data_IF_480894907960
#
_entry.id   IF_480894907960
#
_cell.length_a   1.000
_cell.length_b   1.000
_cell.length_c   1.000
_cell.angle_alpha   90.00
_cell.angle_beta   90.00
_cell.angle_gamma   90.00
#
_symmetry.space_group_name_H-M   'P 1'
#
loop_
_entity.id
_entity.type
_entity.pdbx_description
1 polymer ?
#
# COMPACT_ATOMS: atom_id res chain seq x y z
N UNK A 1 7.51 -13.66 9.99
CA UNK A 1 7.29 -13.24 11.20
C UNK A 1 8.72 -11.80 11.99
N UNK A 2 9.23 -11.74 11.39
CA UNK A 2 10.39 -10.14 11.24
C UNK A 2 9.52 -9.00 10.97
N UNK A 3 8.51 -9.13 10.04
CA UNK A 3 7.55 -8.29 8.91
C UNK A 3 6.73 -8.23 9.88
N UNK A 4 5.81 -9.27 10.23
CA UNK A 4 4.55 -9.10 11.24
C UNK A 4 5.16 -8.17 12.67
N UNK A 5 6.18 -8.65 12.96
CA UNK A 5 6.99 -7.99 14.68
C UNK A 5 7.10 -6.50 14.34
N UNK A 6 7.79 -5.91 13.21
CA UNK A 6 7.81 -4.56 12.94
C UNK A 6 6.87 -3.87 12.68
N UNK A 7 5.91 -4.91 11.83
CA UNK A 7 4.30 -3.73 11.63
C UNK A 7 4.00 -3.84 12.56
N UNK A 8 3.62 -4.71 13.91
CA UNK A 8 3.52 -4.29 15.54
C UNK A 8 3.80 -3.35 16.01
N UNK A 9 4.76 -3.29 15.77
CA UNK A 9 5.48 -2.37 16.42
C UNK A 9 5.21 -0.61 16.10
N UNK A 10 5.34 -0.63 15.01
CA UNK A 10 4.72 0.81 14.26
C UNK A 10 3.58 0.99 14.11
N UNK A 11 2.46 -0.04 14.41
CA UNK A 11 1.01 0.22 14.98
C UNK A 11 1.26 0.53 16.06
N UNK A 12 1.48 0.22 17.27
CA UNK A 12 2.02 0.48 18.72
C UNK A 12 2.43 1.38 19.23
N UNK A 13 3.46 2.31 18.44
CA UNK A 13 3.66 3.51 18.66
C UNK A 13 3.25 4.66 18.14
N UNK A 14 2.95 5.01 19.39
CA UNK A 14 2.35 6.67 19.20
C UNK A 14 2.77 7.69 18.03
N UNK A 15 3.75 7.43 17.63
CA UNK A 15 4.15 7.85 16.38
C UNK A 15 3.27 8.54 15.41
N UNK A 16 2.33 7.46 14.96
CA UNK A 16 1.47 7.72 13.72
C UNK A 16 0.38 8.17 14.27
N UNK A 17 -0.29 9.18 13.92
CA UNK A 17 -1.32 10.23 13.66
C UNK A 17 -2.82 8.71 14.06
N UNK A 18 -3.73 9.10 15.15
CA UNK A 18 -4.40 7.60 15.39
C UNK A 18 -5.48 7.32 14.30
N UNK A 19 -5.76 8.37 13.59
CA UNK A 19 -6.66 8.43 12.30
C UNK A 19 -5.85 7.21 11.08
N UNK A 20 -4.14 7.64 11.31
CA UNK A 20 -4.03 6.60 10.14
C UNK A 20 -3.50 4.99 10.48
N UNK A 21 -4.17 4.72 12.10
CA UNK A 21 -3.71 3.76 12.78
C UNK A 21 -4.46 2.51 12.51
N UNK A 22 -3.64 1.28 12.34
CA UNK A 22 -5.31 0.09 12.17
C UNK A 22 -5.37 -0.02 13.54
N UNK A 23 -4.54 -0.08 14.46
CA UNK A 23 -5.40 -0.94 15.50
C UNK A 23 -5.94 0.64 16.37
N UNK A 24 -6.13 1.72 16.31
CA UNK A 24 -6.70 2.93 16.82
C UNK A 24 -8.12 3.05 16.10
N UNK A 25 -8.98 2.35 14.95
CA UNK A 25 -9.91 1.93 14.67
C UNK A 25 -10.92 2.13 15.14
N UNK A 26 -10.53 1.28 16.78
CA UNK A 26 -12.34 1.60 17.53
C UNK A 26 -12.06 2.84 18.59
N UNK A 27 -10.85 3.73 18.78
CA UNK A 27 -10.76 5.12 18.91
C UNK A 27 -11.87 5.72 17.96
N UNK A 28 -11.41 5.56 16.93
CA UNK A 28 -11.66 6.84 15.84
C UNK A 28 -13.18 6.41 15.68
N UNK A 29 -13.68 5.40 15.86
CA UNK A 29 -15.16 5.02 15.58
C UNK A 29 -16.09 5.77 17.27
N UNK A 30 -15.19 5.16 18.30
CA UNK A 30 -15.65 5.93 19.49
C UNK A 30 -16.41 7.54 19.17
N UNK A 31 -15.12 8.21 18.55
CA UNK A 31 -15.31 9.72 18.27
C UNK A 31 -16.00 9.98 17.22
N UNK A 32 -17.26 9.36 16.82
CA UNK A 32 -17.62 9.93 15.33
C UNK A 32 -18.63 10.91 15.40
N UNK A 33 -18.46 11.66 16.45
CA UNK A 33 -19.49 13.04 16.60
C UNK A 33 -18.31 13.92 16.17
N UNK A 34 -17.29 13.85 17.14
CA UNK A 34 -15.80 14.67 16.21
C UNK A 34 -15.34 14.27 15.10
N UNK A 35 -15.20 13.31 14.71
CA UNK A 35 -14.60 12.97 13.50
C UNK A 35 -15.60 11.59 12.73
N UNK A 36 -16.64 12.24 11.67
CA UNK A 36 -17.51 11.74 11.00
C UNK A 36 -16.76 10.90 10.02
N UNK A 37 -17.29 10.31 9.60
CA UNK A 37 -16.74 9.21 8.34
C UNK A 37 -16.08 10.46 7.03
N UNK A 38 -15.61 10.55 6.91
CA UNK A 38 -15.39 10.77 5.15
C UNK A 38 -16.49 11.04 4.07
N UNK A 39 -17.60 11.80 3.82
CA UNK A 39 -18.68 11.78 3.02
C UNK A 39 -18.22 12.17 1.50
N UNK A 40 -18.19 11.66 0.48
CA UNK A 40 -19.90 10.50 0.70
C UNK A 40 -18.36 9.29 -0.15
N UNK A 41 -17.68 9.37 0.09
CA UNK A 41 -16.37 8.51 -0.74
C UNK A 41 -16.34 7.14 -0.06
N UNK A 42 -16.82 7.16 1.26
CA UNK A 42 -16.88 5.91 2.21
C UNK A 42 -18.27 5.26 2.38
N UNK A 43 -19.45 5.91 2.36
CA UNK A 43 -20.66 5.05 2.94
C UNK A 43 -21.01 3.77 2.74
N UNK A 44 -20.59 3.43 1.77
CA UNK A 44 -20.87 1.66 1.55
C UNK A 44 -20.00 0.68 2.18
N UNK A 45 -18.95 1.27 2.24
CA UNK A 45 -17.92 -0.17 2.88
C UNK A 45 -18.49 0.08 4.75
N UNK A 46 -18.19 1.19 5.22
CA UNK A 46 -19.10 1.39 6.40
C UNK A 46 -20.49 0.77 7.11
N UNK A 47 -21.62 1.10 6.22
CA UNK A 47 -22.49 0.43 5.96
C UNK A 47 -22.64 -1.18 5.84
N UNK A 48 -21.66 -1.49 4.99
CA UNK A 48 -21.15 -3.07 5.12
C UNK A 48 -20.60 -3.61 6.36
N UNK A 49 -19.45 -2.56 7.06
CA UNK A 49 -18.70 -3.80 8.09
C UNK A 49 -19.56 -2.97 9.45
N UNK A 50 -20.04 -1.91 9.59
CA UNK A 50 -20.68 -1.38 11.11
C UNK A 50 -22.12 -1.24 10.58
N UNK A 51 -22.93 -1.93 10.01
CA UNK A 51 -24.47 -1.85 9.68
C UNK A 51 -25.19 -0.65 10.80
N UNK A 52 -26.04 0.63 10.27
CA UNK A 52 -26.48 1.45 11.19
C UNK A 52 -25.75 2.00 12.52
N UNK A 53 -24.53 2.30 12.21
CA UNK A 53 -23.47 3.00 12.81
C UNK A 53 -24.03 4.35 13.03
N UNK A 54 -23.85 4.71 13.71
CA UNK A 54 -24.94 6.29 14.57
C UNK A 54 -23.91 6.64 16.37
N UNK A 55 -24.69 7.65 16.38
CA UNK A 55 -24.01 8.27 17.87
C UNK A 55 -24.85 6.81 19.16
N UNK A 56 -25.66 6.67 18.60
CA UNK A 56 -25.90 5.54 19.79
C UNK A 56 -25.31 4.14 19.44
N UNK A 57 -24.93 4.16 18.76
CA UNK A 57 -24.12 2.43 18.61
C UNK A 57 -22.73 2.59 18.47
N UNK A 58 -22.03 3.90 18.40
CA UNK A 58 -21.29 3.96 17.89
C UNK A 58 -20.34 3.29 19.40
N UNK A 59 -20.54 3.33 20.23
CA UNK A 59 -19.79 2.53 21.88
C UNK A 59 -19.93 1.32 21.87
N UNK A 60 -20.90 0.72 21.10
CA UNK A 60 -21.65 -0.64 20.24
C UNK A 60 -20.06 -1.02 19.67
N UNK A 61 -20.22 -0.52 18.37
CA UNK A 61 -19.14 -0.72 16.96
C UNK A 61 -17.49 -0.86 17.82
N UNK A 62 -17.02 0.40 18.65
CA UNK A 62 -16.02 0.37 19.31
C UNK A 62 -15.51 -0.30 20.40
N UNK A 63 -16.29 -1.13 21.26
CA UNK A 63 -16.30 -2.34 21.81
C UNK A 63 -16.20 -3.48 20.84
N UNK A 64 -16.94 -4.03 19.63
CA UNK A 64 -16.54 -4.81 18.92
C UNK A 64 -15.35 -4.67 17.96
N UNK A 65 -15.02 -3.74 17.58
CA UNK A 65 -13.62 -3.33 17.13
C UNK A 65 -12.03 -3.59 18.06
N UNK A 66 -12.38 -3.05 19.11
CA UNK A 66 -11.52 -3.52 20.52
C UNK A 66 -11.25 -4.79 20.50
N UNK A 67 -12.76 -5.58 20.61
CA UNK A 67 -12.55 -7.18 20.77
C UNK A 67 -11.70 -7.73 19.54
N UNK A 68 -11.98 -7.55 18.69
CA UNK A 68 -11.00 -7.77 16.93
C UNK A 68 -9.86 -7.90 17.30
N UNK A 69 -8.76 -5.97 17.78
CA UNK A 69 -7.67 -5.48 18.37
C UNK A 69 -7.03 -6.73 18.81
N UNK A 70 -7.58 -6.97 19.86
CA UNK A 70 -7.13 -7.81 21.48
C UNK A 70 -7.42 -9.44 20.00
N UNK A 71 -8.16 -10.00 19.36
CA UNK A 71 -7.92 -11.26 18.69
C UNK A 71 -6.58 -11.01 17.57
N UNK A 72 -6.32 -9.73 16.89
CA UNK A 72 -5.08 -9.63 16.35
C UNK A 72 -4.10 -9.92 16.87
N UNK A 73 -3.83 -9.26 18.25
CA UNK A 73 -2.40 -8.32 18.52
C UNK A 73 -2.78 -10.11 19.79
N UNK A 74 -3.56 -11.08 20.00
CA UNK A 74 -3.31 -12.10 20.33
C UNK A 74 -3.20 -13.03 19.49
N UNK A 75 -3.00 -13.33 18.34
CA UNK A 75 -3.18 -14.44 17.55
C UNK A 75 -1.43 -14.03 16.62
N UNK A 76 -1.40 -12.98 16.78
CA UNK A 76 0.34 -12.97 15.78
C UNK A 76 1.08 -12.78 16.98
N UNK A 77 1.19 -12.13 18.15
CA UNK A 77 1.58 -12.47 19.49
C UNK A 77 1.72 -14.09 19.20
N UNK A 78 0.90 -14.76 19.22
CA UNK A 78 0.95 -16.15 19.58
C UNK A 78 2.35 -16.85 18.09
N UNK A 79 1.35 -16.17 17.03
CA UNK A 79 2.44 -16.37 15.89
C UNK A 79 4.25 -15.98 15.80
N UNK A 80 4.28 -15.00 16.80
CA UNK A 80 5.67 -14.52 16.79
C UNK A 80 6.22 -15.67 18.01
N UNK A 81 5.40 -15.71 19.08
CA UNK A 81 6.36 -16.56 20.13
C UNK A 81 6.13 -18.35 19.60
N UNK A 82 5.63 -19.12 19.25
CA UNK A 82 5.85 -20.06 18.75
C UNK A 82 6.35 -20.20 17.97
N UNK A 83 7.08 -21.28 17.92
CA UNK A 83 7.83 -21.80 16.90
C UNK A 83 7.18 -22.18 15.53
N UNK A 84 7.85 -21.90 14.33
CA UNK A 84 7.78 -22.02 12.79
C UNK A 84 7.09 -23.41 12.86
N UNK A 85 5.42 -23.66 12.50
CA UNK A 85 4.87 -24.81 12.25
C UNK A 85 3.90 -24.51 11.06
N UNK A 86 4.26 -25.13 9.85
CA UNK A 86 3.41 -24.73 8.55
C UNK A 86 1.90 -24.48 8.73
N UNK A 87 1.23 -25.30 9.52
CA UNK A 87 -0.57 -25.41 9.65
C UNK A 87 -0.68 -24.17 10.51
N UNK A 88 -0.08 -24.48 12.11
CA UNK A 88 -0.48 -23.37 13.33
C UNK A 88 -0.31 -21.82 12.63
N UNK A 89 1.32 -21.73 12.29
CA UNK A 89 1.79 -20.46 12.38
C UNK A 89 0.86 -20.01 11.00
N UNK A 90 0.84 -20.60 9.93
CA UNK A 90 -0.40 -20.14 8.99
C UNK A 90 -1.66 -19.74 9.46
N UNK A 91 -2.09 -20.55 10.30
CA UNK A 91 -3.74 -20.49 11.05
C UNK A 91 -3.62 -19.07 11.66
N UNK A 92 -2.65 -18.84 13.05
CA UNK A 92 -2.59 -17.59 13.72
C UNK A 92 -2.33 -16.93 12.93
N UNK A 93 -1.42 -16.46 11.83
CA UNK A 93 -1.15 -15.48 11.19
C UNK A 93 -2.68 -15.08 10.09
N UNK A 94 -3.28 -16.06 9.57
CA UNK A 94 -4.40 -16.07 8.65
C UNK A 94 -5.83 -15.03 9.65
N UNK A 95 -5.60 -15.37 10.81
CA UNK A 95 -6.83 -14.76 11.96
C UNK A 95 -6.58 -13.54 12.00
N UNK A 96 -5.37 -12.90 12.55
CA UNK A 96 -5.00 -11.76 12.33
C UNK A 96 -4.46 -10.74 11.55
N UNK A 97 -4.33 -11.73 10.14
CA UNK A 97 -4.58 -10.64 9.08
C UNK A 97 -6.32 -10.88 8.24
N UNK A 98 -7.10 -11.20 8.87
CA UNK A 98 -8.32 -11.18 8.68
C UNK A 98 -9.05 -9.88 9.70
N UNK A 99 -8.66 -10.21 11.21
CA UNK A 99 -8.69 -9.01 11.77
C UNK A 99 -8.74 -7.47 11.43
N UNK A 100 -6.92 -7.88 10.66
CA UNK A 100 -6.29 -6.18 10.72
C UNK A 100 -6.55 -5.90 9.14
N UNK A 101 -7.05 -6.89 8.46
CA UNK A 101 -8.04 -6.27 7.33
C UNK A 101 -9.23 -5.33 7.60
N UNK A 102 -10.04 -6.23 8.56
CA UNK A 102 -11.46 -5.43 9.00
C UNK A 102 -11.28 -3.95 9.67
N UNK A 103 -10.40 -4.07 10.39
CA UNK A 103 -10.02 -2.76 10.89
C UNK A 103 -9.02 -1.64 10.45
N UNK A 104 -8.20 -2.27 9.46
CA UNK A 104 -7.69 -1.43 8.32
C UNK A 104 -8.79 -0.72 7.46
N UNK A 105 -10.12 -1.70 7.23
CA UNK A 105 -11.38 -1.04 6.42
C UNK A 105 -11.61 -0.29 6.87
N UNK A 106 -11.81 -0.07 8.19
CA UNK A 106 -12.51 1.15 8.95
C UNK A 106 -11.80 2.10 9.05
N UNK A 107 -10.49 1.92 9.47
CA UNK A 107 -9.79 2.84 9.42
C UNK A 107 -9.66 3.71 8.32
N UNK A 108 -9.79 3.40 7.11
CA UNK A 108 -9.96 3.81 5.45
C UNK A 108 -11.28 4.73 5.64
N UNK A 109 -12.30 4.65 6.31
CA UNK A 109 -13.27 5.66 6.12
C UNK A 109 -13.12 6.77 6.81
N UNK A 110 -11.37 6.96 7.92
CA UNK A 110 -11.70 8.34 8.30
C UNK A 110 -9.91 9.00 8.13
N UNK A 111 -9.45 7.85 6.82
CA UNK A 111 -8.28 8.68 6.63
C UNK A 111 -8.13 7.40 5.40
N UNK A 112 -7.61 8.06 4.20
CA UNK A 112 -7.54 7.13 3.16
C UNK A 112 -5.95 7.03 2.74
N UNK A 113 -5.03 6.44 3.52
CA UNK A 113 -3.91 6.19 3.76
C UNK A 113 -3.74 4.99 2.79
N UNK A 114 -2.92 5.46 1.26
CA UNK A 114 -2.10 5.02 0.49
C UNK A 114 -1.38 3.39 1.32
N UNK A 115 -0.75 3.69 2.35
CA UNK A 115 0.31 2.84 3.15
C UNK A 115 -1.04 1.82 3.84
N UNK A 116 -2.03 2.51 4.33
CA UNK A 116 -2.95 0.91 5.06
C UNK A 116 -3.34 0.80 3.75
N UNK A 117 -3.65 1.23 2.45
CA UNK A 117 -4.14 0.25 0.96
C UNK A 117 -3.17 -0.72 0.45
N UNK A 118 -2.38 -0.46 0.97
CA UNK A 118 -1.12 -1.23 0.13
C UNK A 118 -1.14 -2.65 1.05
N UNK A 119 -1.08 -2.31 2.68
CA UNK A 119 -1.40 -2.89 3.45
C UNK A 119 -2.45 -4.30 3.58
N UNK A 120 -3.81 -3.19 3.49
CA UNK A 120 -4.95 -4.53 3.37
C UNK A 120 -5.07 -5.50 2.29
N UNK A 121 -3.72 -4.93 0.95
CA UNK A 121 -3.69 -6.02 0.17
C UNK A 121 -2.55 -7.35 0.45
N UNK A 122 -1.42 -6.77 1.18
CA UNK A 122 -0.33 -7.36 1.16
C UNK A 122 -0.85 -8.55 2.43
N UNK A 123 -1.29 -8.08 3.24
CA UNK A 123 -1.26 -8.79 4.51
C UNK A 123 -2.25 -9.62 4.50
N UNK A 124 -3.56 -9.80 3.61
CA UNK A 124 -3.86 -10.99 3.27
C UNK A 124 -3.76 -11.79 1.92
N UNK A 125 -3.06 -11.28 0.87
CA UNK A 125 -2.09 -12.59 0.34
C UNK A 125 -0.92 -12.77 0.68
N UNK A 126 -0.70 -12.43 1.60
CA UNK A 126 0.74 -13.10 2.32
C UNK A 126 0.10 -14.21 2.96
N UNK A 127 -1.12 -14.53 3.51
CA UNK A 127 -1.43 -15.73 4.24
C UNK A 127 -1.61 -16.86 3.22
N UNK A 128 -1.32 -16.48 1.66
CA UNK A 128 -1.40 -17.97 0.82
C UNK A 128 -0.34 -18.11 0.85
N UNK A 129 1.20 -17.95 0.98
CA UNK A 129 2.36 -17.97 1.27
C UNK A 129 2.50 -18.83 2.46
N UNK A 130 1.72 -18.18 3.48
CA UNK A 130 2.10 -18.89 5.01
C UNK A 130 2.64 -20.34 5.34
N UNK A 131 1.56 -21.47 4.66
CA UNK A 131 1.47 -22.43 4.68
C UNK A 131 2.97 -23.22 4.53
N UNK A 132 3.36 -22.67 3.36
CA UNK A 132 4.65 -23.14 2.49
C UNK A 132 6.03 -22.03 2.60
N UNK A 133 5.86 -21.28 3.59
CA UNK A 133 7.19 -19.73 3.71
C UNK A 133 8.74 -20.53 3.57
N UNK A 134 8.78 -21.76 3.89
CA UNK A 134 9.93 -22.84 3.38
C UNK A 134 10.26 -22.81 2.59
N UNK A 135 9.42 -22.91 1.47
CA UNK A 135 9.31 -23.20 -0.14
C UNK A 135 10.25 -21.84 -0.59
N UNK A 136 11.32 -21.65 -1.29
CA UNK A 136 11.67 -20.83 -2.05
C UNK A 136 10.50 -20.35 -2.80
N UNK A 137 10.50 -21.18 -3.68
CA UNK A 137 9.00 -20.83 -4.73
C UNK A 137 8.21 -20.15 -4.15
N UNK A 138 7.01 -20.12 -3.03
CA UNK A 138 6.48 -19.37 -1.78
C UNK A 138 7.13 -18.02 -1.42
N UNK A 139 8.00 -17.95 -1.22
CA UNK A 139 8.97 -16.97 -0.79
C UNK A 139 8.91 -15.92 -1.76
N UNK A 140 9.31 -16.18 -3.38
CA UNK A 140 9.88 -15.79 -3.96
C UNK A 140 8.40 -15.20 -4.93
N UNK A 141 6.97 -16.01 -4.71
CA UNK A 141 5.70 -15.51 -5.33
C UNK A 141 5.59 -14.05 -4.11
N UNK A 142 5.72 -14.22 -2.81
CA UNK A 142 5.44 -13.15 -2.20
C UNK A 142 5.85 -11.94 -2.05
N UNK A 143 7.17 -12.02 -2.82
CA UNK A 143 7.89 -10.91 -3.02
C UNK A 143 7.58 -10.40 -4.44
N UNK A 144 7.26 -11.19 -5.32
CA UNK A 144 6.91 -10.78 -6.86
C UNK A 144 5.09 -10.20 -6.78
N UNK A 145 4.51 -10.76 -5.67
CA UNK A 145 3.54 -10.06 -5.39
C UNK A 145 3.45 -9.09 -4.96
N UNK A 146 4.08 -8.90 -3.54
CA UNK A 146 4.06 -7.75 -3.35
C UNK A 146 4.56 -6.89 -4.15
N UNK A 147 5.43 -6.83 -4.80
CA UNK A 147 6.33 -5.49 -6.22
C UNK A 147 4.97 -5.56 -7.11
N UNK A 148 4.50 -6.46 -8.01
CA UNK A 148 3.76 -6.08 -9.12
C UNK A 148 2.34 -6.24 -9.06
N UNK A 149 1.94 -7.03 -7.32
CA UNK A 149 0.41 -7.03 -7.55
C UNK A 149 -0.05 -5.75 -6.10
N UNK A 150 1.08 -5.62 -5.55
CA UNK A 150 0.64 -4.41 -4.57
C UNK A 150 1.22 -2.98 -4.80
N UNK A 151 2.53 -3.08 -4.83
CA UNK A 151 3.56 -1.64 -4.58
C UNK A 151 3.35 -0.95 -6.11
N UNK A 152 3.89 -1.64 -6.92
CA UNK A 152 3.79 -0.94 -8.35
C UNK A 152 2.79 -0.34 -8.72
N UNK A 153 1.41 -1.55 -8.89
CA UNK A 153 0.36 -1.29 -9.43
C UNK A 153 -0.35 0.29 -8.19
N UNK A 154 -0.64 0.41 -6.80
CA UNK A 154 -0.38 1.10 -6.03
C UNK A 154 0.30 2.80 -6.23
N UNK A 155 1.42 2.59 -6.88
CA UNK A 155 1.98 3.58 -7.16
C UNK A 155 1.57 4.23 -8.27
N UNK A 156 1.47 3.77 -9.40
CA UNK A 156 1.15 3.56 -10.72
C UNK A 156 -0.07 4.25 -10.43
N UNK A 157 -1.28 4.04 -9.67
CA UNK A 157 -2.75 4.68 -9.67
C UNK A 157 -2.96 5.61 -9.14
N UNK A 158 -1.89 6.06 -7.91
CA UNK A 158 -1.53 7.28 -7.21
C UNK A 158 -1.15 8.30 -8.10
N UNK A 159 0.00 7.94 -9.08
CA UNK A 159 0.00 9.21 -10.21
C UNK A 159 -0.98 9.42 -10.79
N UNK A 160 -1.26 8.56 -11.71
CA UNK A 160 -2.73 8.55 -12.61
C UNK A 160 -3.81 9.55 -11.75
N UNK A 161 -4.61 9.20 -10.85
CA UNK A 161 -5.24 9.86 -10.22
C UNK A 161 -4.54 11.41 -9.87
N UNK A 162 -3.55 11.58 -9.24
CA UNK A 162 -3.37 13.05 -9.19
C UNK A 162 -2.86 13.74 -10.53
N UNK A 163 -2.88 12.78 -11.83
CA UNK A 163 -2.69 13.51 -12.99
C UNK A 163 -4.09 13.61 -13.27
N UNK A 164 -4.98 13.36 -12.89
CA UNK A 164 -6.87 13.42 -13.03
C UNK A 164 -6.91 15.07 -11.97
N UNK A 165 -6.54 14.58 -10.85
CA UNK A 165 -6.84 16.22 -9.85
C UNK A 165 -6.09 17.06 -10.18
N UNK A 166 -5.11 17.10 -10.58
CA UNK A 166 -3.72 18.07 -10.94
C UNK A 166 -3.43 18.71 -12.03
N UNK A 167 -3.44 17.16 -12.63
CA UNK A 167 -3.38 18.23 -14.14
C UNK A 167 -1.65 17.47 -13.94
N UNK A 168 -1.28 17.12 -15.39
CA UNK A 168 0.23 16.85 -15.81
C UNK A 168 1.54 18.32 -15.45
N UNK A 169 0.95 19.09 -16.12
CA UNK A 169 1.97 20.18 -15.71
C UNK A 169 2.45 20.86 -14.69
N UNK A 170 1.19 21.01 -13.73
CA UNK A 170 1.11 21.20 -12.36
C UNK A 170 1.81 20.22 -11.46
N UNK A 171 1.69 19.03 -11.84
CA UNK A 171 2.12 17.91 -11.08
C UNK A 171 3.63 17.49 -11.50
N UNK A 172 4.37 18.28 -12.60
CA UNK A 172 5.59 18.21 -12.71
C UNK A 172 6.79 19.64 -12.94
N UNK A 173 5.99 20.91 -12.18
CA UNK A 173 5.78 22.33 -12.66
C UNK A 173 6.64 22.62 -10.96
N UNK A 174 6.02 21.23 -9.56
CA UNK A 174 6.06 21.48 -8.31
C UNK A 174 4.92 22.56 -7.50
N UNK A 175 4.27 22.99 -8.28
CA UNK A 175 3.66 24.27 -7.54
C UNK A 175 2.91 23.64 -6.68
N UNK A 176 1.85 22.35 -7.05
CA UNK A 176 1.33 21.86 -5.69
C UNK A 176 2.28 21.51 -4.52
N UNK A 177 3.20 21.23 -4.45
CA UNK A 177 4.49 21.05 -3.34
C UNK A 177 4.21 21.94 -2.10
N UNK A 178 3.95 23.46 -2.58
CA UNK A 178 4.25 24.18 -1.87
C UNK A 178 3.26 24.45 -1.03
N UNK A 179 1.53 24.19 -1.79
CA UNK A 179 0.20 24.15 -1.42
C UNK A 179 0.08 22.74 -0.38
N UNK A 180 0.94 21.70 -0.41
CA UNK A 180 0.81 20.54 0.03
C UNK A 180 1.83 20.57 1.88
N UNK A 181 3.09 21.37 1.54
CA UNK A 181 3.94 21.35 2.55
C UNK A 181 3.43 22.41 3.58
N UNK A 182 2.40 23.58 2.89
CA UNK A 182 2.33 24.36 3.85
C UNK A 182 1.86 24.04 5.50
N UNK A 183 1.87 24.82 6.20
CA UNK A 183 2.62 24.24 7.76
C UNK A 183 1.45 23.08 8.11
N UNK A 184 1.43 21.95 8.04
CA UNK A 184 0.68 20.87 8.39
C UNK A 184 1.49 20.87 9.74
N UNK A 185 1.04 20.97 11.22
CA UNK A 185 1.58 20.79 12.51
C UNK A 185 2.34 19.62 12.66
N UNK A 186 2.57 18.79 11.60
CA UNK A 186 3.12 17.07 12.05
C UNK A 186 4.21 17.18 11.28
N UNK A 187 4.68 17.90 10.36
CA UNK A 187 6.22 17.67 9.93
C UNK A 187 7.40 17.47 10.77
N UNK A 188 8.49 16.55 10.95
CA UNK A 188 9.28 16.24 12.14
C UNK A 188 10.20 17.12 11.95
N UNK A 189 10.66 17.52 10.65
CA UNK A 189 11.76 18.30 10.28
C UNK A 189 11.63 19.83 9.52
N UNK A 190 11.08 21.17 9.96
CA UNK A 190 11.10 22.15 9.24
C UNK A 190 11.60 22.66 8.80
N UNK A 191 12.73 22.37 8.69
CA UNK A 191 14.18 23.05 7.74
C UNK A 191 13.65 22.70 6.31
N UNK A 192 13.33 20.88 6.05
CA UNK A 192 13.22 20.42 5.13
C UNK A 192 12.19 20.69 4.27
N UNK A 193 11.08 21.39 5.16
CA UNK A 193 10.09 21.54 4.12
C UNK A 193 10.43 23.11 3.83
N UNK A 194 10.78 23.80 4.15
CA UNK A 194 11.78 25.35 4.02
C UNK A 194 12.42 25.00 2.43
N UNK A 195 13.09 24.01 2.72
CA UNK A 195 13.95 23.52 1.83
C UNK A 195 13.24 23.57 -0.15
N UNK A 196 12.91 22.27 0.67
CA UNK A 196 11.40 21.85 -0.78
C UNK A 196 10.62 22.99 -1.20
N UNK A 197 9.98 24.20 -0.72
CA UNK A 197 9.57 25.38 -0.96
C UNK A 197 9.95 25.79 -1.71
N UNK A 198 11.96 26.22 -1.60
CA UNK A 198 12.16 26.58 -3.03
C UNK A 198 11.76 26.28 -4.17
N UNK A 199 11.57 26.47 -5.05
CA UNK A 199 11.25 26.63 -6.84
C UNK A 199 12.21 25.32 -6.89
N UNK A 200 13.88 25.32 -7.15
CA UNK A 200 14.95 24.47 -7.80
C UNK A 200 13.88 22.90 -6.85
N UNK A 201 14.13 22.95 -6.00
CA UNK A 201 13.58 21.79 -5.20
C UNK A 201 12.60 21.30 -4.82
N UNK A 202 11.58 21.95 -5.03
CA UNK A 202 10.32 21.67 -5.40
C UNK A 202 10.04 20.95 -6.65
N UNK A 203 10.23 21.73 -7.98
CA UNK A 203 10.38 20.57 -9.40
C UNK A 203 11.26 19.46 -9.10
N UNK A 204 12.29 19.31 -8.76
CA UNK A 204 13.18 18.20 -8.55
C UNK A 204 12.47 16.95 -7.47
N UNK A 205 11.52 17.91 -6.54
CA UNK A 205 10.97 16.59 -5.90
C UNK A 205 9.43 15.91 -6.88
N UNK A 206 8.95 16.96 -7.43
CA UNK A 206 7.65 17.09 -8.31
C UNK A 206 8.21 15.90 -9.25
N UNK A 207 9.48 15.93 -10.04
CA UNK A 207 10.13 14.96 -11.03
C UNK A 207 10.44 13.68 -9.87
N UNK A 208 10.75 13.53 -8.84
CA UNK A 208 10.94 12.61 -7.98
C UNK A 208 9.79 12.08 -7.77
N UNK A 209 8.73 12.24 -7.28
CA UNK A 209 7.17 12.07 -7.47
C UNK A 209 6.85 11.46 -8.73
N UNK A 210 7.03 11.79 -9.97
CA UNK A 210 6.36 11.39 -11.01
C UNK A 210 7.14 9.92 -11.54
N UNK A 211 8.25 10.39 -10.79
CA UNK A 211 9.48 9.04 -11.76
C UNK A 211 8.92 7.52 -10.43
N UNK A 212 8.73 7.91 -9.24
CA UNK A 212 8.25 7.34 -8.41
C UNK A 212 6.88 6.63 -8.51
N UNK A 213 5.93 7.17 -8.94
CA UNK A 213 4.92 6.84 -9.18
C UNK A 213 3.83 6.79 -10.54
N UNK A 214 4.96 6.93 -11.41
CA UNK A 214 4.37 7.03 -13.14
C UNK A 214 5.80 5.97 -13.66
N UNK A 215 7.01 6.48 -13.65
CA UNK A 215 8.21 5.77 -14.67
C UNK A 215 8.43 4.58 -14.32
N UNK A 216 8.92 4.43 -12.77
CA UNK A 216 9.57 2.96 -12.65
C UNK A 216 8.36 2.10 -12.49
N UNK A 217 6.74 2.45 -11.60
CA UNK A 217 5.86 1.25 -11.99
C UNK A 217 5.60 0.95 -13.17
N UNK A 218 5.39 1.72 -14.29
CA UNK A 218 5.42 1.63 -15.57
C UNK A 218 6.61 0.54 -16.15
N UNK A 219 7.63 1.07 -15.90
CA UNK A 219 8.88 -0.24 -16.24
C UNK A 219 8.82 -1.48 -14.99
N UNK A 220 8.70 -1.41 -14.40
CA UNK A 220 8.01 -2.93 -13.48
C UNK A 220 7.53 -3.39 -13.98
N UNK A 221 6.31 -3.01 -14.58
CA UNK A 221 4.94 -3.72 -14.87
C UNK A 221 4.97 -4.32 -16.30
N UNK A 222 5.16 -3.42 -17.26
CA UNK A 222 5.25 -3.32 -18.80
C UNK A 222 6.23 -3.35 -19.55
N UNK A 223 7.28 -3.88 -18.85
CA UNK A 223 8.69 -4.34 -20.03
C UNK A 223 8.26 -5.27 -20.20
N UNK A 224 9.23 -5.13 -21.93
CA UNK A 224 9.28 -6.29 -22.61
C UNK A 224 10.56 -6.84 -23.02
N UNK A 225 11.74 -6.20 -22.36
CA UNK A 225 13.68 -6.36 -22.12
C UNK A 225 13.32 -7.92 -21.53
N UNK A 226 14.98 -8.21 -22.37
CA UNK A 226 15.60 -9.25 -21.31
C UNK A 226 15.28 -9.09 -20.09
N UNK A 227 15.01 -10.60 -19.36
CA UNK A 227 15.19 -11.11 -17.99
C UNK A 227 15.87 -9.87 -17.30
N UNK A 228 17.22 -10.09 -17.69
CA UNK A 228 18.32 -9.45 -16.91
C UNK A 228 18.34 -7.64 -17.04
N UNK A 229 17.35 -7.30 -17.42
CA UNK A 229 17.20 -5.74 -17.05
C UNK A 229 15.82 -5.59 -16.22
N UNK A 230 14.81 -6.35 -16.45
CA UNK A 230 13.75 -6.75 -15.06
C UNK A 230 14.08 -6.61 -13.89
N UNK A 231 14.99 -7.84 -13.51
CA UNK A 231 15.71 -6.94 -12.06
C UNK A 231 15.94 -5.83 -11.63
N UNK A 232 16.73 -5.09 -12.16
CA UNK A 232 17.22 -3.75 -12.24
C UNK A 232 16.23 -2.36 -12.18
N UNK A 233 14.85 -2.68 -13.12
CA UNK A 233 14.15 -1.94 -12.49
C UNK A 233 13.46 -2.14 -10.96
N UNK A 234 13.22 -3.46 -10.61
CA UNK A 234 12.54 -3.75 -9.30
C UNK A 234 13.51 -3.18 -8.36
N UNK A 235 14.76 -3.19 -8.44
CA UNK A 235 16.02 -3.00 -7.66
C UNK A 235 15.32 -1.11 -7.08
N UNK A 236 15.93 -0.39 -8.52
CA UNK A 236 15.92 0.73 -8.67
C UNK A 236 14.32 0.91 -8.08
N UNK A 237 12.82 0.59 -8.31
CA UNK A 237 11.90 0.96 -7.92
C UNK A 237 11.41 0.70 -6.42
N UNK A 238 12.25 -0.03 -5.69
CA UNK A 238 12.11 -0.25 -4.41
C UNK A 238 13.29 0.52 -3.63
N UNK A 239 14.30 0.62 -4.31
CA UNK A 239 15.15 2.27 -3.34
C UNK A 239 14.47 3.24 -3.56
N UNK A 240 14.54 3.52 -4.68
CA UNK A 240 13.88 4.86 -4.98
C UNK A 240 12.15 5.68 -3.84
N UNK A 241 11.42 3.96 -3.94
CA UNK A 241 10.52 3.80 -3.23
C UNK A 241 10.60 4.09 -1.87
N UNK A 242 11.80 3.65 -0.58
CA UNK A 242 12.41 3.02 -0.01
C UNK A 242 13.02 5.07 0.86
N UNK A 243 13.70 5.55 -0.52
CA UNK A 243 14.49 6.75 -0.09
C UNK A 243 12.95 7.58 -0.55
N UNK A 244 12.03 7.74 -1.18
CA UNK A 244 10.67 8.40 -1.39
C UNK A 244 10.03 8.25 -0.03
N UNK A 245 9.65 7.44 1.04
CA UNK A 245 8.97 6.83 1.90
C UNK A 245 9.64 7.58 3.14
N UNK A 246 11.16 7.56 3.12
CA UNK A 246 12.26 8.00 4.48
C UNK A 246 12.12 9.22 4.37
N UNK A 247 12.00 10.13 2.70
CA UNK A 247 11.90 11.58 2.81
C UNK A 247 10.54 12.23 3.09
N UNK A 248 8.96 11.28 2.67
CA UNK A 248 8.20 11.59 3.51
C UNK A 248 8.07 11.27 4.78
N UNK A 249 8.38 10.45 5.53
CA UNK A 249 8.81 10.77 6.88
C UNK A 249 8.91 11.66 7.72
N UNK A 250 9.89 12.50 6.78
CA UNK A 250 10.41 13.63 7.71
C UNK A 250 9.27 14.73 7.11
N UNK A 251 9.06 14.78 6.26
CA UNK A 251 7.96 15.88 5.52
C UNK A 251 6.91 15.90 6.72
N UNK A 252 5.89 14.75 6.70
CA UNK A 252 4.23 14.45 6.87
C UNK A 252 4.83 13.80 8.45
N UNK A 253 5.93 12.68 8.53
CA UNK A 253 5.57 12.09 9.82
C UNK A 253 5.29 10.95 9.69
N UNK A 254 5.43 10.05 10.82
CA UNK A 254 5.82 8.46 10.50
C UNK A 254 4.73 7.52 9.81
N UNK A 255 3.41 8.02 9.26
CA UNK A 255 2.63 7.32 8.73
C UNK A 255 2.39 6.37 7.75
N UNK A 256 4.23 6.98 7.33
CA UNK A 256 4.76 5.97 6.07
C UNK A 256 5.66 4.57 6.33
N UNK A 257 5.92 4.88 7.61
CA UNK A 257 7.13 3.27 7.91
C UNK A 257 6.31 2.13 7.16
N UNK A 258 5.34 2.05 6.96
CA UNK A 258 4.67 0.73 6.82
C UNK A 258 5.45 0.92 4.97
N UNK A 259 4.81 1.42 4.40
CA UNK A 259 5.76 0.85 3.15
C UNK A 259 7.35 0.96 3.11
N UNK A 260 8.08 1.49 3.73
CA UNK A 260 9.82 1.21 4.23
C UNK A 260 10.24 -0.25 4.31
N UNK A 261 9.25 -1.08 4.86
CA UNK A 261 8.73 -1.98 5.91
C UNK A 261 8.46 -3.02 4.46
N UNK A 262 7.71 -2.77 3.56
CA UNK A 262 6.96 -3.66 2.43
C UNK A 262 8.50 -3.38 1.63
N UNK A 263 8.82 -2.27 0.91
CA UNK A 263 10.19 -2.00 0.24
C UNK A 263 11.49 -3.20 0.64
N UNK A 264 11.28 -3.40 1.82
CA UNK A 264 12.38 -3.60 2.38
C UNK A 264 12.79 -5.40 2.59
N UNK A 265 10.62 -5.67 2.34
CA UNK A 265 10.88 -7.53 2.23
C UNK A 265 10.97 -7.90 0.40
N UNK A 266 10.57 -6.15 -0.02
CA UNK A 266 10.18 -6.67 -1.74
C UNK A 266 11.58 -6.81 -2.24
N UNK A 267 13.08 -6.30 -1.18
CA UNK A 267 14.34 -6.49 -1.89
C UNK A 267 15.05 -7.54 -1.21
N UNK A 268 14.55 -7.90 0.02
CA UNK A 268 15.34 -9.29 0.47
C UNK A 268 17.00 -8.86 0.88
N UNK A 269 16.90 -7.90 1.39
CA UNK A 269 18.54 -7.76 1.65
C UNK A 269 19.26 -8.47 2.14
N UNK A 270 18.64 -9.15 3.39
CA UNK A 270 19.19 -10.53 4.07
C UNK A 270 19.54 -11.74 3.72
N UNK A 271 18.89 -11.57 2.04
CA UNK A 271 18.90 -12.91 1.53
C UNK A 271 20.06 -12.51 0.75
N UNK A 272 20.43 -11.39 0.66
CA UNK A 272 22.15 -10.75 -0.38
C UNK A 272 22.84 -11.12 0.41
N UNK A 273 22.62 -10.82 1.80
CA UNK A 273 23.55 -10.83 3.18
C UNK A 273 24.06 -12.32 3.51
N UNK A 274 23.54 -13.18 3.60
CA UNK A 274 23.43 -14.59 3.78
C UNK A 274 24.09 -15.15 3.04
N UNK A 275 25.96 -15.44 3.78
CA UNK A 275 26.80 -16.55 3.13
C UNK A 275 26.42 -17.59 2.71
N UNK A 276 26.32 -18.14 1.83
CA UNK A 276 26.66 -19.60 1.88
C UNK A 276 25.39 -20.24 2.61
N UNK A 277 24.67 -20.47 2.25
CA UNK A 277 23.74 -21.37 1.30
C UNK A 277 24.17 -21.71 0.15
N UNK A 278 25.08 -22.39 0.12
CA UNK A 278 25.24 -23.17 -1.72
C UNK A 278 23.44 -23.62 -2.10
N UNK A 279 23.29 -22.78 -2.92
CA UNK A 279 22.08 -23.33 -4.03
C UNK A 279 22.20 -24.81 -3.77
N UNK A 280 21.58 -26.01 -3.08
CA UNK A 280 21.89 -27.34 -3.37
C UNK A 280 22.42 -27.76 -4.73
N UNK A 281 23.45 -27.58 -4.91
CA UNK A 281 23.93 -27.94 -6.15
C UNK A 281 23.11 -29.02 -7.00
N UNK A 282 22.45 -28.34 -7.75
CA UNK A 282 21.25 -29.31 -8.33
C UNK A 282 22.13 -30.28 -9.28
N UNK A 283 22.70 -31.45 -8.18
CA UNK A 283 23.14 -32.89 -8.66
C UNK A 283 21.93 -33.30 -8.97
N UNK A 284 21.19 -32.24 -10.78
CA UNK A 284 21.50 -32.94 -11.53
C UNK A 284 22.32 -34.40 -11.87
N UNK A 285 21.90 -35.47 -11.47
CA UNK A 285 22.89 -36.59 -12.18
C UNK A 285 23.15 -36.20 -13.54
N UNK A 286 24.72 -36.39 -13.49
CA UNK A 286 25.61 -36.32 -14.92
C UNK A 286 25.14 -36.84 -16.38
N UNK A 287 23.64 -37.61 -16.16
CA UNK A 287 23.58 -38.51 -16.86
C UNK A 287 22.36 -38.38 -17.55
N UNK A 288 21.67 -36.93 -18.02
CA UNK A 288 20.52 -36.59 -18.74
C UNK A 288 20.83 -35.53 -19.37
N UNK A 289 22.17 -35.47 -20.25
CA UNK A 289 21.99 -34.55 -21.41
C UNK A 289 20.76 -35.20 -22.48
N UNK A 290 19.77 -34.92 -21.91
CA UNK A 290 18.85 -35.33 -23.57
C UNK A 290 18.05 -34.06 -23.22
N UNK A 291 17.75 -32.60 -23.95
CA UNK A 291 16.69 -32.44 -24.61
C UNK A 291 15.14 -32.50 -24.05
N UNK A 292 14.94 -32.05 -22.88
CA UNK A 292 13.98 -32.31 -22.49
C UNK A 292 13.20 -30.67 -21.86
N UNK A 293 12.65 -30.27 -22.06
CA UNK A 293 11.57 -29.03 -21.32
C UNK A 293 11.20 -29.86 -20.01
N UNK A 294 11.98 -29.44 -18.59
CA UNK A 294 11.85 -30.11 -17.53
C UNK A 294 10.32 -29.05 -17.56
N UNK A 295 9.74 -29.61 -17.45
CA UNK A 295 7.75 -29.44 -17.77
C UNK A 295 8.09 -29.70 -15.80
N UNK A 296 7.86 -28.47 -15.33
CA UNK A 296 7.69 -27.38 -13.84
C UNK A 296 6.38 -27.91 -13.78
N UNK A 297 6.13 -29.43 -13.11
CA UNK A 297 4.62 -29.79 -12.72
C UNK A 297 4.17 -27.97 -11.55
N UNK A 298 3.37 -27.42 -12.14
CA UNK A 298 2.81 -26.96 -11.06
C UNK A 298 1.96 -27.05 -10.20
N UNK A 299 1.81 -27.04 -8.37
CA UNK A 299 1.13 -27.31 -7.69
C UNK A 299 -0.35 -26.81 -7.88
N UNK A 300 -1.22 -27.41 -7.10
CA UNK A 300 -2.59 -26.70 -6.87
C UNK A 300 -2.63 -25.08 -6.48
N UNK A 301 -1.55 -25.43 -5.48
CA UNK A 301 -1.44 -24.22 -4.24
C UNK A 301 -0.71 -23.36 -5.82
N UNK A 302 0.25 -23.71 -6.39
CA UNK A 302 1.13 -22.30 -7.55
C UNK A 302 0.14 -22.15 -8.47
N UNK A 303 -1.01 -22.71 -8.79
CA UNK A 303 -2.08 -22.40 -9.20
C UNK A 303 -3.04 -21.18 -8.59
N UNK A 304 -3.23 -21.59 -7.61
CA UNK A 304 -4.45 -20.42 -6.67
C UNK A 304 -3.85 -19.30 -6.23
N UNK A 305 -2.52 -19.64 -6.12
CA UNK A 305 -1.37 -17.90 -5.87
C UNK A 305 -1.58 -17.14 -7.52
N UNK A 306 -1.62 -18.02 -8.55
CA UNK A 306 -1.61 -17.43 -9.48
C UNK A 306 -2.83 -16.27 -9.90
N UNK A 307 -3.76 -17.35 -9.45
CA UNK A 307 -5.69 -16.83 -9.74
C UNK A 307 -5.23 -15.46 -8.62
N UNK A 308 -5.20 -15.61 -7.86
CA UNK A 308 -5.14 -14.12 -6.54
C UNK A 308 -4.14 -13.34 -7.10
N UNK A 309 -3.39 -13.99 -7.41
CA UNK A 309 -2.25 -12.50 -7.74
C UNK A 309 -2.74 -12.14 -9.11
N UNK A 310 -3.57 -12.66 -9.77
CA UNK A 310 -3.98 -11.77 -10.89
C UNK A 310 -5.43 -11.46 -10.69
N UNK A 311 -6.16 -11.86 -10.08
CA UNK A 311 -7.02 -11.02 -9.21
C UNK A 311 -6.98 -10.09 -8.80
N UNK A 312 -6.16 -9.95 -7.74
CA UNK A 312 -5.40 -8.72 -7.30
C UNK A 312 -5.36 -7.29 -8.19
N UNK A 313 -4.71 -8.15 -9.04
CA UNK A 313 -4.24 -7.08 -10.48
C UNK A 313 -5.21 -6.73 -11.24
N UNK A 314 -6.30 -7.18 -11.63
CA UNK A 314 -7.29 -6.71 -12.29
C UNK A 314 -8.32 -6.25 -11.64
N UNK A 315 -8.54 -5.99 -10.07
CA UNK A 315 -8.94 -5.37 -9.04
C UNK A 315 -8.76 -4.35 -9.15
N UNK A 316 -7.49 -3.98 -8.99
CA UNK A 316 -6.36 -2.52 -9.38
C UNK A 316 -6.70 -1.95 -10.42
N UNK A 317 -6.87 -2.31 -11.77
CA UNK A 317 -6.98 -1.83 -13.24
C UNK A 317 -8.37 -1.62 -13.34
N UNK A 318 -9.12 -2.61 -12.65
CA UNK A 318 -10.93 -2.04 -13.02
C UNK A 318 -11.05 -0.88 -12.38
N UNK A 319 -10.39 -0.61 -11.32
CA UNK A 319 -10.85 0.37 -10.06
C UNK A 319 -9.82 1.68 -11.01
N UNK A 320 -9.07 1.61 -10.97
CA UNK A 320 -8.25 2.45 -12.13
C UNK A 320 -9.09 2.82 -12.98
N UNK A 321 -9.39 2.01 -13.63
CA UNK A 321 -10.64 2.39 -15.15
C UNK A 321 -11.78 3.28 -14.69
N UNK A 322 -12.47 2.31 -14.01
CA UNK A 322 -13.25 3.52 -13.62
C UNK A 322 -13.42 4.42 -12.48
N UNK A 323 -12.20 4.78 -12.17
CA UNK A 323 -11.89 6.05 -11.02
C UNK A 323 -11.16 7.10 -12.09
N UNK A 324 -10.24 6.96 -13.32
CA UNK A 324 -9.76 7.63 -13.65
C UNK A 324 -9.27 8.09 -15.11
N UNK A 325 -9.25 6.85 -15.76
CA UNK A 325 -9.33 6.33 -16.67
C UNK A 325 -10.17 7.07 -17.41
N UNK A 326 -11.24 7.03 -17.05
CA UNK A 326 -12.63 7.24 -17.74
C UNK A 326 -12.72 8.93 -17.73
N UNK A 327 -12.30 9.55 -16.74
CA UNK A 327 -12.60 10.81 -16.49
C UNK A 327 -11.21 11.55 -17.48
N UNK A 328 -9.97 10.73 -17.70
CA UNK A 328 -8.63 11.43 -18.60
C UNK A 328 -9.19 11.25 -19.98
N UNK A 329 -10.00 10.30 -20.18
CA UNK A 329 -10.59 10.25 -21.69
C UNK A 329 -11.52 10.91 -22.21
N UNK A 330 -12.11 12.08 -20.70
CA UNK A 330 -13.02 12.66 -21.29
C UNK A 330 -14.59 12.35 -21.45
N UNK A 331 -14.67 10.49 -21.02
CA UNK A 331 -16.24 10.18 -21.58
C UNK A 331 -17.17 10.41 -19.78
N UNK A 332 -16.55 11.06 -19.20
CA UNK A 332 -17.11 11.55 -17.90
C UNK A 332 -16.32 12.95 -17.44
N UNK A 333 -17.66 14.07 -17.00
CA UNK A 333 -17.01 14.95 -16.56
C UNK A 333 -15.80 15.02 -14.93
N UNK A 334 -15.06 15.88 -15.17
CA UNK A 334 -13.95 15.65 -14.41
C UNK A 334 -14.43 16.03 -12.88
N UNK A 335 -15.91 16.62 -12.76
CA UNK A 335 -16.32 17.15 -11.40
C UNK A 335 -16.93 16.14 -11.29
N UNK A 336 -17.28 14.56 -11.76
CA UNK A 336 -18.09 13.73 -11.74
C UNK A 336 -17.48 12.95 -10.70
N UNK A 337 -17.68 13.19 -9.46
CA UNK A 337 -17.52 11.86 -8.54
C UNK A 337 -17.65 10.19 -8.75
N UNK A 338 -16.85 9.19 -9.46
CA UNK A 338 -17.26 8.08 -9.50
C UNK A 338 -16.95 7.58 -7.95
N UNK A 339 -17.91 7.12 -7.31
CA UNK A 339 -18.23 6.52 -5.94
C UNK A 339 -16.43 5.71 -5.90
N UNK A 340 -15.71 6.37 -4.62
CA UNK A 340 -14.46 6.29 -4.97
C UNK A 340 -13.84 4.97 -4.19
N UNK A 341 -14.47 3.95 -4.90
CA UNK A 341 -13.87 2.59 -5.13
C UNK A 341 -12.12 3.01 -5.25
N UNK A 342 -11.30 3.07 -4.14
CA UNK A 342 -10.57 1.89 -4.41
C UNK A 342 -9.33 1.87 -5.27
N UNK A 343 -8.10 2.45 -5.81
CA UNK A 343 -7.26 3.22 -5.29
C UNK A 343 -7.79 5.06 -5.39
N UNK A 344 -7.77 5.45 -3.86
CA UNK A 344 -7.85 6.58 -3.66
C UNK A 344 -6.42 7.75 -4.04
N UNK A 345 -6.41 8.53 -4.13
CA UNK A 345 -5.10 9.21 -4.64
C UNK A 345 -4.59 9.76 -3.17
N UNK A 346 -3.53 10.02 -2.89
CA UNK A 346 -2.89 10.40 -1.60
C UNK A 346 -3.08 11.94 -1.18
N UNK A 347 -3.38 12.38 -1.95
CA UNK A 347 -3.59 13.92 -2.65
C UNK A 347 -4.74 14.64 -1.68
N UNK A 348 -5.85 13.29 -1.91
CA UNK A 348 -7.14 13.84 -0.67
C UNK A 348 -6.74 13.46 0.78
N UNK A 349 -5.44 12.83 1.11
CA UNK A 349 -4.72 13.05 2.35
C UNK A 349 -4.40 14.32 2.67
N UNK A 350 -4.33 15.11 1.77
CA UNK A 350 -3.60 16.54 1.90
C UNK A 350 -4.49 17.26 1.67
N UNK A 351 -5.61 17.13 0.94
CA UNK A 351 -7.11 17.73 0.85
C UNK A 351 -7.83 18.08 2.07
N UNK A 352 -6.95 18.16 3.27
CA UNK A 352 -7.69 18.14 4.66
C UNK A 352 -8.32 19.18 4.94
N UNK A 353 -9.20 20.13 3.96
CA UNK A 353 -9.63 21.28 4.69
C UNK A 353 -11.30 21.06 3.80
N UNK A 354 -11.61 19.77 4.52
CA UNK A 354 -13.33 19.67 4.28
C UNK A 354 -14.14 20.55 4.69
N UNK A 355 -14.31 21.23 4.08
CA UNK A 355 -15.94 22.03 4.45
C UNK A 355 -16.26 22.20 2.84
N UNK A 356 -17.80 22.45 2.56
CA UNK A 356 -18.10 22.74 0.99
C UNK A 356 -18.11 23.43 0.23
N UNK A 357 -17.26 24.41 0.38
CA UNK A 357 -16.19 25.57 -0.60
C UNK A 357 -15.01 24.77 -0.57
N UNK A 358 -14.01 23.22 -0.22
CA UNK A 358 -12.92 23.28 -0.82
C UNK A 358 -13.17 23.36 -2.46
N UNK A 359 -12.70 24.22 -3.27
CA UNK A 359 -12.74 24.05 -5.00
C UNK A 359 -11.54 22.91 -4.85
N UNK A 360 -12.03 21.96 -5.09
CA UNK A 360 -11.41 20.60 -5.50
C UNK A 360 -10.10 21.15 -7.26
N UNK A 361 -10.24 22.44 -7.45
CA UNK A 361 -9.66 22.77 -8.66
C UNK A 361 -8.18 23.65 -8.44
N UNK A 362 -7.15 22.83 -8.90
CA UNK A 362 -5.93 23.03 -9.04
C UNK A 362 -5.98 23.85 -10.35
N UNK A 363 -6.94 23.51 -11.28
CA UNK A 363 -7.03 23.85 -12.86
C UNK A 363 -7.66 25.08 -13.22
N UNK A 364 -7.01 25.81 -13.59
CA UNK A 364 -7.74 27.20 -14.50
C UNK A 364 -7.78 26.18 -15.88
N UNK A 365 -8.40 27.22 -16.95
CA UNK A 365 -8.65 26.71 -18.36
C UNK A 365 -7.68 26.43 -19.05
N UNK A 366 -7.38 25.56 -19.96
CA UNK A 366 -6.45 24.68 -20.78
C UNK A 366 -5.05 24.17 -20.09
N UNK A 367 -5.35 23.13 -20.11
CA UNK A 367 -4.26 22.08 -18.84
C UNK A 367 -4.17 21.03 -19.66
N UNK A 368 -4.17 20.82 -20.86
CA UNK A 368 -4.13 19.16 -21.90
C UNK A 368 -2.11 19.92 -22.46
#
# INVERSE_FOLDING_TARGET
>A
KIFVALLLLFELQVFAAPETDVLHAPEMVALVRQHPPLPPVTPRLTLLLMPGLSDASADFWAGALAFLRNVLLASWCAFLACPYRATLSGFLYLIGAFAYSVLGSVALQYNLGHSTQAMLIFVPMASYAFISLESERATAWLRKVLLHCVLAPLYLFAGIAKIRHVGLIPMLDGEWIGKTLEPTGRTVWPGVNELLQARPFAVLMALGNFVMEIGLPLLVLFQTTPRSAHWVWCALFAMFGFVFHVLIFFLIGPNFMRMCLMFILALNPLGIVAPGKESPKRQVPLSEKRTGTVQMVLSNADRLRGLFATAAFLSWFLVQYSGDLLHLSGLYAWDEETDPYWPVPELSMFQVNLGSKAQSTFRGPGWL
#
